data_IF_396856847910
#
_entry.id   IF_396856847910
#
_cell.length_a   1.000
_cell.length_b   1.000
_cell.length_c   1.000
_cell.angle_alpha   90.00
_cell.angle_beta   90.00
_cell.angle_gamma   90.00
#
_symmetry.space_group_name_H-M   'P 1'
#
loop_
_entity.id
_entity.type
_entity.pdbx_description
1 polymer ?
#
# COMPACT_ATOMS: atom_id res chain seq x y z
N UNK A 1 5.90 -3.03 -12.52
CA UNK A 1 5.31 -1.98 -12.73
C UNK A 1 5.03 -1.09 -11.98
N UNK A 2 4.49 -0.82 -10.75
CA UNK A 2 4.91 0.11 -9.83
C UNK A 2 6.03 0.63 -9.47
N UNK A 3 7.14 -0.04 -9.44
CA UNK A 3 8.87 0.07 -9.53
C UNK A 3 9.06 1.07 -9.86
N UNK A 4 8.56 1.04 -11.82
CA UNK A 4 9.55 1.25 -13.00
C UNK A 4 8.60 2.42 -13.07
N UNK A 5 7.36 2.61 -13.05
CA UNK A 5 6.80 3.76 -13.02
C UNK A 5 7.01 5.10 -12.27
N UNK A 6 7.44 4.80 -10.71
CA UNK A 6 8.21 5.72 -9.67
C UNK A 6 10.09 5.29 -9.89
N UNK A 7 10.14 5.04 -10.89
CA UNK A 7 11.66 4.82 -10.68
C UNK A 7 12.28 4.25 -9.22
N UNK A 8 12.01 3.43 -9.00
CA UNK A 8 12.51 3.12 -7.60
C UNK A 8 12.11 0.95 -7.96
N UNK A 9 13.29 0.58 -6.89
CA UNK A 9 13.40 -0.71 -6.66
C UNK A 9 12.13 -1.49 -6.46
N UNK A 10 11.78 -2.60 -6.69
CA UNK A 10 10.52 -3.77 -6.24
C UNK A 10 10.54 -3.83 -5.12
N UNK A 11 12.47 -4.02 -4.32
CA UNK A 11 12.36 -3.93 -2.71
C UNK A 11 11.79 -2.69 -1.90
N UNK A 12 12.26 -1.99 -2.66
CA UNK A 12 11.77 -0.30 -2.14
C UNK A 12 10.21 0.04 -2.31
N UNK A 13 9.68 -0.82 -3.29
CA UNK A 13 8.16 -0.69 -3.24
C UNK A 13 7.36 -1.71 -2.25
N UNK A 14 7.91 -2.85 -2.22
CA UNK A 14 7.53 -3.99 -0.44
C UNK A 14 7.75 -3.26 1.00
N UNK A 15 8.71 -2.32 1.12
CA UNK A 15 9.02 -1.98 2.08
C UNK A 15 7.88 -0.68 2.52
N UNK A 16 7.84 0.37 1.44
CA UNK A 16 6.78 1.04 1.43
C UNK A 16 4.76 0.21 1.54
N UNK A 17 5.01 -0.87 1.38
CA UNK A 17 3.91 -1.88 1.65
C UNK A 17 3.66 -2.30 2.85
N UNK A 18 4.80 -2.90 3.60
CA UNK A 18 5.22 -3.04 5.07
C UNK A 18 4.54 -1.46 5.77
N UNK A 19 5.06 -1.16 5.89
CA UNK A 19 5.09 0.40 6.34
C UNK A 19 3.39 0.64 6.53
N UNK A 20 3.01 0.68 5.06
CA UNK A 20 1.63 1.05 4.68
C UNK A 20 0.49 0.35 5.89
N UNK A 21 1.01 -1.53 5.62
CA UNK A 21 0.02 -2.01 6.50
C UNK A 21 0.08 -1.81 8.10
N UNK A 22 1.22 -1.83 8.25
CA UNK A 22 1.36 -1.37 9.70
C UNK A 22 0.41 0.09 10.01
N UNK A 23 0.81 0.90 9.28
CA UNK A 23 0.01 2.11 9.30
C UNK A 23 -1.34 2.61 9.85
N UNK A 24 -1.82 1.25 8.78
CA UNK A 24 -3.62 0.79 8.67
C UNK A 24 -4.07 -0.20 9.35
N UNK A 25 -3.02 -0.97 10.11
CA UNK A 25 -3.20 -2.28 10.82
C UNK A 25 -4.00 -2.92 10.63
N UNK A 26 -2.91 -3.69 9.27
CA UNK A 26 -3.84 -4.46 8.47
C UNK A 26 -2.53 -5.41 7.65
N UNK A 27 -2.59 -6.62 7.76
CA UNK A 27 -1.95 -7.73 7.20
C UNK A 27 -1.34 -7.70 5.88
N UNK A 28 -2.45 -7.69 5.34
CA UNK A 28 -2.40 -8.20 3.62
C UNK A 28 -3.20 -6.87 2.56
N UNK A 29 -2.81 -6.81 1.11
CA UNK A 29 -3.27 -6.14 0.45
C UNK A 29 -5.01 -5.82 0.30
N UNK A 30 -5.29 -7.05 0.57
CA UNK A 30 -6.60 -6.66 0.38
C UNK A 30 -7.57 -5.86 1.76
N UNK A 31 -7.09 -6.17 2.43
CA UNK A 31 -7.61 -5.18 4.08
C UNK A 31 -7.27 -4.27 3.94
N UNK A 32 -6.09 -3.69 3.66
CA UNK A 32 -5.18 -2.42 3.20
C UNK A 32 -6.38 -1.79 2.18
N UNK A 33 -6.93 -1.93 1.28
CA UNK A 33 -7.47 -1.45 0.14
C UNK A 33 -8.95 -1.34 0.75
N UNK A 34 -9.46 -1.93 1.57
CA UNK A 34 -10.59 -2.02 2.34
C UNK A 34 -10.85 -0.91 2.86
N UNK A 35 -9.53 -0.68 3.93
CA UNK A 35 -9.75 0.59 5.39
C UNK A 35 -9.49 1.27 5.00
N UNK A 36 -8.56 1.43 3.87
CA UNK A 36 -8.22 2.62 2.90
C UNK A 36 -9.28 3.11 2.56
N UNK A 37 -10.44 2.96 1.29
CA UNK A 37 -12.05 3.20 1.24
C UNK A 37 -12.27 3.55 2.18
N UNK A 38 -12.67 2.44 3.15
CA UNK A 38 -13.55 3.00 4.22
C UNK A 38 -13.37 4.36 5.26
N UNK A 39 -11.90 4.77 5.41
CA UNK A 39 -11.34 5.41 5.79
C UNK A 39 -11.51 7.11 5.06
N UNK A 40 -11.56 6.97 3.80
CA UNK A 40 -11.73 7.48 2.17
C UNK A 40 -10.03 8.22 2.40
N UNK A 41 -9.07 6.78 2.40
CA UNK A 41 -7.73 7.62 2.26
C UNK A 41 -7.43 7.53 0.35
N UNK A 42 -8.21 6.65 -0.45
CA UNK A 42 -8.13 6.20 -1.64
C UNK A 42 -9.76 6.51 -2.08
N UNK A 43 -10.29 6.69 -3.15
CA UNK A 43 -11.39 6.30 -4.01
C UNK A 43 -11.21 5.88 -5.11
N UNK A 44 -12.76 5.24 -5.45
CA UNK A 44 -13.15 4.29 -6.57
C UNK A 44 -13.38 5.08 -7.74
#
# INVERSE_FOLDING_TARGET
>A
EIGKTLHISTATVKTHLIHIYAKLGVDDRTAAVTVALERRIITL
#
